data_IF_830299954581
#
_entry.id   IF_830299954581
#
_cell.length_a   1.000
_cell.length_b   1.000
_cell.length_c   1.000
_cell.angle_alpha   90.00
_cell.angle_beta   90.00
_cell.angle_gamma   90.00
#
_symmetry.space_group_name_H-M   'P 1'
#
loop_
_entity.id
_entity.type
_entity.pdbx_description
1 polymer ?
#
# COMPACT_ATOMS: atom_id res chain seq x y z
N UNK A 1 -10.03 9.66 18.37
CA UNK A 1 -8.66 10.76 18.08
C UNK A 1 -7.48 8.98 17.87
N UNK A 2 -6.95 8.99 16.43
CA UNK A 2 -6.17 8.35 16.68
C UNK A 2 -4.79 8.85 17.43
N UNK A 3 -3.98 8.81 18.29
CA UNK A 3 -2.74 9.44 18.53
C UNK A 3 -1.78 8.51 17.63
N UNK A 4 -1.24 9.64 16.37
CA UNK A 4 -0.39 9.43 15.55
C UNK A 4 1.24 8.69 16.40
N UNK A 5 1.27 7.65 16.65
CA UNK A 5 2.71 7.04 16.77
C UNK A 5 3.44 6.97 15.87
N UNK A 6 4.49 7.73 16.03
CA UNK A 6 5.50 8.08 15.21
C UNK A 6 6.31 6.77 15.14
N UNK A 7 5.78 6.03 14.29
CA UNK A 7 6.49 4.03 13.61
C UNK A 7 7.65 4.43 13.03
N UNK A 8 8.65 4.52 13.39
CA UNK A 8 10.20 4.20 12.62
C UNK A 8 9.77 2.81 11.84
N UNK A 9 10.00 2.48 11.16
CA UNK A 9 9.68 1.17 9.81
C UNK A 9 11.26 0.95 10.00
N UNK A 10 11.97 0.12 10.22
CA UNK A 10 13.20 -0.23 9.40
C UNK A 10 12.97 -1.58 8.34
N UNK A 11 13.66 -1.21 7.12
CA UNK A 11 13.93 -2.19 5.98
C UNK A 11 14.87 -2.97 5.90
N UNK A 12 15.16 -4.20 6.04
CA UNK A 12 16.26 -4.34 5.61
C UNK A 12 16.77 -4.91 4.18
N UNK A 13 17.04 -4.66 3.32
CA UNK A 13 17.32 -5.24 1.92
C UNK A 13 18.97 -6.05 1.59
N UNK A 14 18.87 -7.28 0.67
CA UNK A 14 19.94 -7.91 0.56
C UNK A 14 20.22 -7.92 -1.20
N UNK A 15 19.06 -6.68 -1.51
CA UNK A 15 19.26 -6.15 -2.83
C UNK A 15 20.69 -5.28 -3.52
N UNK A 16 21.50 -6.20 -4.39
CA UNK A 16 22.65 -6.00 -4.83
C UNK A 16 22.50 -5.28 -5.88
N UNK A 17 20.97 -5.22 -7.36
CA UNK A 17 21.12 -4.53 -7.78
C UNK A 17 19.68 -3.80 -8.33
N UNK A 18 19.76 -2.78 -8.94
CA UNK A 18 17.90 -2.20 -9.40
C UNK A 18 17.08 -3.27 -9.89
N UNK A 19 17.63 -4.04 -10.14
CA UNK A 19 16.39 -5.26 -10.52
C UNK A 19 16.14 -6.18 -9.25
N UNK A 20 16.90 -6.71 -8.15
CA UNK A 20 16.57 -7.02 -7.09
C UNK A 20 15.69 -5.95 -6.02
N UNK A 21 16.28 -4.82 -5.80
CA UNK A 21 15.29 -3.66 -5.40
C UNK A 21 13.50 -3.19 -6.10
N UNK A 22 13.66 -3.41 -7.46
CA UNK A 22 12.06 -3.54 -7.93
C UNK A 22 11.27 -5.09 -7.72
N UNK A 23 12.36 -6.14 -7.93
CA UNK A 23 11.48 -7.80 -6.82
C UNK A 23 11.06 -7.53 -5.21
N UNK A 24 11.77 -6.71 -4.87
CA UNK A 24 11.49 -6.80 -3.44
C UNK A 24 10.13 -5.46 -2.96
N UNK A 25 10.45 -4.53 -3.81
CA UNK A 25 9.24 -3.48 -4.05
C UNK A 25 7.85 -4.07 -4.68
N UNK A 26 8.11 -5.08 -5.70
CA UNK A 26 6.71 -5.53 -6.30
C UNK A 26 6.19 -6.75 -5.08
N UNK A 27 7.29 -7.41 -4.43
CA UNK A 27 6.33 -7.99 -2.98
C UNK A 27 6.14 -7.57 -2.09
N UNK A 28 6.52 -6.45 -1.38
CA UNK A 28 5.73 -5.32 -0.92
C UNK A 28 4.78 -4.77 -1.28
N UNK A 29 4.53 -4.38 -2.55
CA UNK A 29 3.14 -4.02 -2.99
C UNK A 29 1.90 -5.38 -3.15
N UNK A 30 2.73 -6.35 -3.29
CA UNK A 30 1.98 -7.87 -3.55
C UNK A 30 1.21 -8.00 -2.29
N UNK A 31 1.75 -8.05 -1.05
CA UNK A 31 1.30 -8.36 0.36
C UNK A 31 0.46 -7.21 1.13
N UNK A 32 1.04 -5.61 0.30
CA UNK A 32 -0.04 -4.69 0.97
C UNK A 32 -1.29 -5.27 0.27
N UNK A 33 -2.02 -4.97 -1.38
CA UNK A 33 -2.84 -5.79 -1.36
C UNK A 33 -3.18 -7.29 -1.18
N UNK A 34 -2.50 -8.16 -0.71
CA UNK A 34 -3.83 -9.25 0.12
C UNK A 34 -3.82 -9.01 1.22
N UNK A 35 -2.98 -7.90 1.96
CA UNK A 35 -3.95 -7.30 3.35
C UNK A 35 -5.23 -6.51 2.76
N UNK A 36 -4.84 -5.62 2.06
CA UNK A 36 -6.13 -4.51 2.10
C UNK A 36 -7.70 -5.36 1.38
N UNK A 37 -7.40 -6.72 1.16
CA UNK A 37 -8.51 -7.45 0.53
C UNK A 37 -9.08 -8.53 1.65
N UNK A 38 -8.43 -8.27 3.16
CA UNK A 38 -8.91 -9.27 4.04
C UNK A 38 -9.75 -7.90 5.45
N UNK A 39 -9.81 -6.43 4.56
CA UNK A 39 -10.13 -5.72 5.42
C UNK A 39 -11.53 -5.54 5.13
N UNK A 40 -12.28 -5.18 6.13
CA UNK A 40 -13.94 -4.56 5.83
C UNK A 40 -13.63 -3.58 4.83
N UNK A 41 -15.11 -3.58 4.25
CA UNK A 41 -15.67 -2.11 3.41
C UNK A 41 -15.22 -1.04 3.75
N UNK A 42 -15.62 -0.70 5.22
CA UNK A 42 -15.20 0.32 6.02
C UNK A 42 -13.79 0.97 6.12
N UNK A 43 -13.27 0.23 6.15
CA UNK A 43 -11.80 -0.35 6.69
C UNK A 43 -10.99 0.24 4.76
N UNK A 44 -11.41 -0.32 3.76
CA UNK A 44 -10.78 0.07 2.45
C UNK A 44 -11.02 1.16 2.22
N UNK A 45 -12.39 2.06 2.15
CA UNK A 45 -12.62 3.34 1.92
C UNK A 45 -12.29 4.15 2.61
N UNK A 46 -11.63 4.03 3.33
CA UNK A 46 -10.68 4.78 4.54
C UNK A 46 -9.53 4.67 4.14
N UNK A 47 -8.82 3.71 4.07
CA UNK A 47 -7.75 3.66 3.14
C UNK A 47 -7.56 4.06 1.76
N UNK A 48 -8.50 4.25 0.57
CA UNK A 48 -9.04 4.58 -0.54
C UNK A 48 -8.73 6.54 -0.25
N UNK A 49 -9.53 6.59 0.83
CA UNK A 49 -9.82 7.80 0.97
C UNK A 49 -8.30 8.63 1.36
N UNK A 50 -7.69 8.27 2.10
CA UNK A 50 -5.99 8.03 2.69
C UNK A 50 -5.19 8.66 1.79
N UNK A 51 -4.82 7.41 0.52
CA UNK A 51 -4.10 7.35 -0.63
C UNK A 51 -4.19 8.25 -1.46
N UNK A 52 -5.43 8.51 -1.81
CA UNK A 52 -6.16 9.71 -2.55
C UNK A 52 -6.00 11.04 -2.59
N UNK A 53 -5.21 11.39 -1.29
CA UNK A 53 -4.76 12.77 -0.89
C UNK A 53 -3.54 12.57 -1.21
N UNK A 54 -2.50 11.70 -2.23
CA UNK A 54 -0.92 11.45 -2.17
C UNK A 54 -1.51 12.12 -3.57
N UNK A 55 -0.74 13.27 -4.22
CA UNK A 55 -0.76 13.60 -5.22
C UNK A 55 0.48 13.35 -6.12
N UNK A 56 0.82 11.57 -5.68
CA UNK A 56 1.92 10.90 -6.84
C UNK A 56 0.84 9.61 -8.03
N UNK A 57 1.37 10.00 -8.88
CA UNK A 57 0.77 9.02 -10.37
C UNK A 57 0.88 7.10 -10.07
N UNK A 58 1.82 6.79 -9.04
CA UNK A 58 2.51 5.64 -8.61
C UNK A 58 1.14 5.44 -7.65
N UNK A 59 0.87 6.20 -6.90
CA UNK A 59 -0.01 6.13 -5.56
C UNK A 59 -1.59 6.16 -6.54
N UNK A 60 -1.81 6.69 -7.30
CA UNK A 60 -3.34 6.68 -7.73
C UNK A 60 -3.46 5.32 -8.40
N UNK A 61 -2.36 5.02 -9.18
CA UNK A 61 -2.81 3.71 -9.85
C UNK A 61 -2.89 2.45 -9.29
N UNK A 62 -2.52 2.71 -7.73
CA UNK A 62 -2.70 1.55 -6.93
C UNK A 62 -3.89 1.79 -5.96
N UNK A 63 -4.46 2.88 -5.67
CA UNK A 63 -5.43 3.26 -5.65
C UNK A 63 -6.82 2.74 -6.12
N UNK A 64 -6.81 3.14 -7.48
CA UNK A 64 -7.67 2.43 -8.89
C UNK A 64 -7.84 0.87 -8.61
N UNK A 65 -6.24 0.54 -8.18
CA UNK A 65 -6.70 -1.10 -8.02
C UNK A 65 -7.40 -1.43 -6.84
N UNK A 66 -7.35 -0.59 -5.69
CA UNK A 66 -8.31 -0.90 -4.75
C UNK A 66 -9.63 -0.87 -4.75
N UNK A 67 -9.93 0.22 -5.45
CA UNK A 67 -11.44 0.42 -5.69
C UNK A 67 -12.14 -0.86 -6.89
N UNK A 68 -11.26 -1.19 -7.39
CA UNK A 68 -11.66 -2.43 -8.22
C UNK A 68 -11.87 -4.03 -7.15
N UNK A 69 -11.21 -3.99 -6.04
CA UNK A 69 -11.49 -4.96 -4.49
C UNK A 69 -13.16 -4.30 -3.90
N UNK A 70 -13.03 -3.23 -3.64
CA UNK A 70 -14.29 -2.96 -3.51
C UNK A 70 -15.71 -3.10 -3.77
N UNK A 71 -15.29 -3.66 -5.47
CA UNK A 71 -16.96 -4.26 -6.16
C UNK A 71 -17.14 -5.72 -6.19
N UNK A 72 -16.34 -6.44 -5.23
CA UNK A 72 -17.07 -7.98 -4.83
C UNK A 72 -17.25 -7.89 -3.13
#
# INVERSE_FOLDING_TARGET
MITEQDMTYKFDTKAATPGDVNKEISALKFIICCVVNKLDESSREHLVKELSTINDPVVENMVENFKLSLRR
#
